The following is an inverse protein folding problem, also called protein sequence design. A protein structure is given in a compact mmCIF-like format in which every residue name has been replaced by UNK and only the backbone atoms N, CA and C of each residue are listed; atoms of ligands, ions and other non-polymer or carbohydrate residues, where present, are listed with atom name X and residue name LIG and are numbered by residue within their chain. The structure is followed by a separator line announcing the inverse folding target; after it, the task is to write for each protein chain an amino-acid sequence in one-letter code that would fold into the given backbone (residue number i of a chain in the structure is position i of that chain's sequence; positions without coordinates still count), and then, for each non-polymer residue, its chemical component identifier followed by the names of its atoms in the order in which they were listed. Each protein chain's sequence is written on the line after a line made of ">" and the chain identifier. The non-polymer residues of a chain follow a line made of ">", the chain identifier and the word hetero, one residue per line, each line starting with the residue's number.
data_IF_956565691870
#
_entry.id   IF_956565691870
#
_cell.length_a   1.000
_cell.length_b   1.000
_cell.length_c   1.000
_cell.angle_alpha   90.00
_cell.angle_beta   90.00
_cell.angle_gamma   90.00
#
_symmetry.space_group_name_H-M   'P 1'
#
loop_
_entity.id
_entity.type
_entity.pdbx_description
1 polymer ?
#
# COMPACT_ATOMS: atom_id res chain seq x y z
N UNK A 1 -2.74 5.51 24.63
CA UNK A 1 -3.24 4.51 22.85
C UNK A 1 -4.52 4.93 22.21
N UNK A 2 -5.52 4.64 23.33
CA UNK A 2 -6.73 4.58 23.06
C UNK A 2 -7.03 6.13 22.25
N UNK A 3 -6.93 7.34 22.87
CA UNK A 3 -7.00 8.49 22.37
C UNK A 3 -6.39 9.00 20.85
N UNK A 4 -5.32 8.69 20.83
CA UNK A 4 -4.32 9.08 19.37
C UNK A 4 -5.24 7.90 18.09
N UNK A 5 -5.80 6.12 18.51
CA UNK A 5 -7.00 5.97 17.60
C UNK A 5 -7.98 6.37 17.56
N UNK A 6 -8.56 7.07 18.56
CA UNK A 6 -9.82 7.82 18.17
C UNK A 6 -10.10 8.58 17.58
N UNK A 7 -8.54 9.75 17.55
CA UNK A 7 -8.59 10.76 16.87
C UNK A 7 -8.31 10.37 15.36
N UNK A 8 -7.77 9.31 15.42
CA UNK A 8 -7.44 8.35 13.44
C UNK A 8 -8.81 7.97 12.95
N UNK A 9 -9.89 7.79 13.76
CA UNK A 9 -11.24 7.58 13.77
C UNK A 9 -11.80 8.27 13.14
N UNK A 10 -12.09 9.61 13.60
CA UNK A 10 -12.31 11.50 13.67
C UNK A 10 -11.65 11.98 12.04
N UNK A 11 -10.26 11.39 12.21
CA UNK A 11 -9.51 11.98 10.68
C UNK A 11 -10.21 10.90 9.23
N UNK A 12 -10.68 9.91 9.56
CA UNK A 12 -11.28 8.98 8.81
C UNK A 12 -12.54 9.44 8.27
N UNK A 13 -13.19 9.82 9.40
CA UNK A 13 -14.70 10.06 9.21
C UNK A 13 -15.01 11.58 8.54
N UNK A 14 -13.64 12.76 8.49
CA UNK A 14 -13.72 13.81 7.95
C UNK A 14 -13.40 13.68 6.48
N UNK A 15 -12.83 13.10 6.07
CA UNK A 15 -11.88 12.60 5.00
C UNK A 15 -12.89 12.12 4.08
N UNK A 16 -14.20 11.27 4.93
CA UNK A 16 -15.11 10.46 4.13
C UNK A 16 -16.28 11.34 3.51
N UNK A 17 -16.79 11.77 4.99
CA UNK A 17 -17.72 12.61 5.05
C UNK A 17 -17.60 14.38 4.42
N UNK A 18 -16.03 14.59 4.52
CA UNK A 18 -16.15 16.28 4.39
C UNK A 18 -16.58 17.16 5.21
N UNK A 19 -17.25 16.73 6.67
CA UNK A 19 -17.82 17.55 7.71
C UNK A 19 -16.24 17.85 8.82
N UNK A 20 -16.26 19.04 8.33
CA UNK A 20 -15.16 19.87 8.89
C UNK A 20 -15.37 19.92 10.72
N UNK A 21 -16.51 19.73 11.23
CA UNK A 21 -16.97 20.51 12.42
C UNK A 21 -16.54 19.40 13.52
N UNK A 22 -15.59 18.20 12.63
CA UNK A 22 -15.42 17.34 13.52
C UNK A 22 -13.50 17.21 14.16
N UNK A 23 -13.41 18.41 13.09
CA UNK A 23 -11.59 19.03 13.70
C UNK A 23 -11.30 19.10 14.74
N UNK A 24 -11.87 19.74 15.30
CA UNK A 24 -11.38 20.41 16.64
C UNK A 24 -11.27 19.17 17.37
N UNK A 25 -12.32 18.38 17.95
CA UNK A 25 -12.36 17.36 18.47
C UNK A 25 -11.60 16.39 18.43
N UNK A 26 -10.76 16.17 17.00
CA UNK A 26 -9.67 15.29 16.49
C UNK A 26 -8.34 15.48 17.21
N UNK A 27 -8.20 17.16 17.06
CA UNK A 27 -7.01 17.99 17.38
C UNK A 27 -6.82 17.84 18.86
N UNK A 28 -8.10 17.86 19.54
CA UNK A 28 -7.94 17.55 20.98
C UNK A 28 -7.41 16.41 21.60
N UNK A 29 -8.13 15.36 20.71
CA UNK A 29 -7.68 13.90 21.23
C UNK A 29 -5.99 14.10 20.74
N UNK A 30 -5.76 14.60 19.75
CA UNK A 30 -4.33 14.43 19.20
C UNK A 30 -3.71 15.24 20.33
N UNK A 31 -4.12 16.29 20.82
CA UNK A 31 -2.81 16.99 21.70
C UNK A 31 -3.03 16.88 23.62
N UNK A 32 -4.47 16.78 23.81
CA UNK A 32 -4.57 16.49 25.33
C UNK A 32 -4.28 15.15 25.39
N UNK A 33 -4.91 14.09 24.52
CA UNK A 33 -5.08 12.35 24.22
C UNK A 33 -3.89 12.02 24.65
N UNK A 34 -2.48 13.12 24.32
CA UNK A 34 -0.84 11.94 23.97
C UNK A 34 -0.26 12.75 25.66
N UNK A 35 -0.97 13.82 26.20
CA UNK A 35 -0.54 14.49 27.47
C UNK A 35 -0.94 13.35 28.52
N UNK A 36 -2.00 13.04 28.67
CA UNK A 36 -2.10 12.19 29.55
C UNK A 36 -1.88 11.36 30.15
N UNK A 37 -0.64 10.35 29.20
CA UNK A 37 -0.54 8.84 28.88
C UNK A 37 0.00 8.98 30.35
N UNK A 38 -0.26 8.08 31.55
CA UNK A 38 0.34 8.00 32.57
C UNK A 38 1.27 6.92 32.17
N UNK A 39 2.21 6.39 30.94
CA UNK A 39 3.19 5.39 30.64
C UNK A 39 3.83 6.65 29.61
N UNK A 40 4.41 7.95 29.75
CA UNK A 40 5.07 8.28 28.59
C UNK A 40 6.43 8.22 29.08
N UNK A 41 7.26 7.53 27.99
CA UNK A 41 8.36 8.16 28.34
C UNK A 41 9.32 9.34 28.78
N UNK A 42 10.16 9.04 29.75
CA UNK A 42 10.78 11.03 30.23
C UNK A 42 10.85 11.62 28.62
N UNK A 43 11.18 12.77 29.07
CA UNK A 43 11.27 13.66 27.90
C UNK A 43 12.65 13.54 27.72
N UNK A 44 13.34 13.02 26.58
CA UNK A 44 14.18 13.27 25.76
C UNK A 44 14.08 13.93 24.64
N UNK A 45 15.68 14.62 24.21
CA UNK A 45 15.76 15.17 23.26
C UNK A 45 15.38 14.57 22.16
N UNK A 46 14.41 14.64 20.98
CA UNK A 46 14.46 13.82 19.81
C UNK A 46 14.49 14.92 18.69
N UNK A 47 15.75 14.09 17.92
CA UNK A 47 16.01 15.27 16.42
C UNK A 47 14.65 15.77 15.27
N UNK A 48 14.25 16.74 15.15
CA UNK A 48 13.24 16.57 14.42
C UNK A 48 13.71 16.10 12.74
N UNK A 49 12.90 14.73 12.41
CA UNK A 49 12.92 14.23 11.55
C UNK A 49 11.46 14.19 10.42
N UNK A 50 11.38 13.78 8.98
CA UNK A 50 10.47 13.98 8.41
C UNK A 50 9.75 12.81 8.75
N UNK A 51 8.35 12.71 8.92
CA UNK A 51 7.26 11.65 9.25
C UNK A 51 8.11 10.05 8.66
N UNK A 52 8.05 9.18 9.23
CA UNK A 52 8.21 7.80 8.98
C UNK A 52 7.14 7.27 8.16
N UNK A 53 6.32 7.67 8.46
CA UNK A 53 4.74 6.70 7.37
C UNK A 53 4.79 7.44 6.21
N UNK A 54 5.39 8.51 5.47
CA UNK A 54 5.19 9.29 4.74
C UNK A 54 6.23 9.13 4.03
N UNK A 55 7.31 8.98 4.48
CA UNK A 55 9.24 8.13 3.54
C UNK A 55 8.72 6.81 3.15
N UNK A 56 7.67 6.29 4.20
CA UNK A 56 7.55 4.57 3.55
C UNK A 56 6.36 4.80 2.90
N UNK A 57 5.67 5.54 2.37
CA UNK A 57 4.60 5.18 1.15
C UNK A 57 4.99 5.75 -0.03
N UNK A 58 6.04 7.06 0.24
CA UNK A 58 6.52 7.43 -1.07
C UNK A 58 7.57 6.06 -1.41
N UNK A 59 8.46 5.80 -0.86
CA UNK A 59 9.81 4.54 -0.94
C UNK A 59 8.54 3.42 -2.11
N UNK A 60 7.75 3.20 -1.49
CA UNK A 60 6.62 2.10 -1.79
C UNK A 60 5.81 2.08 -3.60
N UNK A 61 5.70 4.09 -3.29
CA UNK A 61 4.68 4.07 -4.27
C UNK A 61 5.48 4.04 -5.71
N UNK A 62 6.18 3.76 -6.59
CA UNK A 62 6.86 3.34 -7.62
C UNK A 62 6.71 1.86 -7.92
N UNK A 63 7.22 1.21 -6.65
CA UNK A 63 6.76 -0.51 -6.63
C UNK A 63 5.33 -0.51 -6.95
N UNK A 64 4.35 -0.37 -6.40
CA UNK A 64 3.00 -0.04 -6.27
C UNK A 64 2.63 0.43 -7.33
N UNK A 65 3.15 1.61 -8.40
CA UNK A 65 2.46 1.98 -9.32
C UNK A 65 2.98 1.07 -10.36
N UNK A 66 4.21 0.54 -10.60
CA UNK A 66 4.72 -0.81 -11.72
C UNK A 66 3.64 -2.14 -11.41
N UNK A 67 2.78 -2.79 -9.93
CA UNK A 67 2.31 -3.98 -10.10
C UNK A 67 0.83 -3.72 -10.37
N UNK A 68 0.50 -2.46 -10.30
CA UNK A 68 -0.74 -2.00 -10.63
C UNK A 68 -0.90 -1.50 -12.28
N UNK A 69 0.21 -1.27 -13.18
CA UNK A 69 -0.32 -1.20 -14.68
C UNK A 69 -0.14 -3.08 -14.65
N UNK A 70 0.48 -3.69 -14.92
CA UNK A 70 0.32 -5.16 -15.15
C UNK A 70 -0.88 -5.63 -14.64
N UNK A 71 -1.17 -5.71 -13.15
CA UNK A 71 -2.34 -5.80 -12.69
C UNK A 71 -3.68 -5.24 -13.48
N UNK A 72 -3.46 -4.14 -14.15
CA UNK A 72 -4.70 -3.34 -15.15
C UNK A 72 -4.26 -4.05 -16.69
N UNK A 73 -3.53 -4.57 -16.96
CA UNK A 73 -3.39 -5.22 -17.95
C UNK A 73 -3.84 -6.70 -17.95
N UNK A 74 -3.83 -7.36 -16.84
CA UNK A 74 -4.21 -8.85 -17.02
C UNK A 74 -5.82 -7.93 -16.78
N UNK A 75 -6.31 -7.63 -15.69
CA UNK A 75 -7.63 -7.44 -15.25
C UNK A 75 -8.86 -6.89 -16.70
N UNK A 76 -8.07 -5.83 -18.00
CA UNK A 76 -8.35 -5.54 -18.92
C UNK A 76 -8.67 -6.72 -20.14
N UNK A 77 -7.42 -7.61 -20.27
CA UNK A 77 -7.47 -8.64 -21.25
C UNK A 77 -8.65 -10.25 -20.64
N UNK A 78 -8.52 -10.22 -19.21
CA UNK A 78 -9.46 -11.39 -18.96
C UNK A 78 -10.66 -10.66 -18.05
N UNK A 79 -11.02 -9.50 -18.39
CA UNK A 79 -12.37 -8.72 -17.83
C UNK A 79 -12.49 -9.15 -16.52
N UNK A 80 -11.78 -8.72 -15.33
CA UNK A 80 -11.64 -9.24 -14.16
C UNK A 80 -11.22 -8.02 -13.54
N UNK A 81 -11.55 -8.00 -12.08
CA UNK A 81 -11.24 -6.08 -10.88
C UNK A 81 -9.70 -6.86 -10.92
N UNK A 82 -9.17 -5.59 -10.64
CA UNK A 82 -7.92 -5.91 -9.55
C UNK A 82 -7.03 -7.06 -9.15
N UNK A 83 -8.49 -6.80 -8.18
CA UNK A 83 -8.18 -7.92 -6.75
C UNK A 83 -8.58 -9.00 -6.89
N UNK A 84 -9.22 -9.60 -7.99
CA UNK A 84 -9.03 -11.02 -8.83
C UNK A 84 -7.90 -11.22 -9.56
N UNK A 85 -7.60 -10.48 -10.40
CA UNK A 85 -6.05 -10.70 -11.28
C UNK A 85 -4.99 -10.57 -10.19
N UNK A 86 -5.00 -9.91 -9.23
CA UNK A 86 -3.78 -10.18 -8.31
C UNK A 86 -3.75 -11.36 -7.05
N UNK A 87 -5.12 -12.08 -7.01
CA UNK A 87 -4.99 -12.66 -5.50
C UNK A 87 -4.88 -14.36 -6.65
N UNK A 88 -5.85 -14.27 -8.20
CA UNK A 88 -5.61 -15.70 -8.69
C UNK A 88 -5.14 -15.37 -10.12
N UNK A 89 -4.92 -14.46 -10.95
CA UNK A 89 -4.17 -14.93 -12.08
C UNK A 89 -2.53 -14.58 -12.48
N UNK A 90 -2.40 -13.45 -11.46
CA UNK A 90 -1.16 -13.37 -11.56
C UNK A 90 -0.32 -14.09 -10.54
N UNK A 91 -0.23 -14.81 -9.41
CA UNK A 91 0.22 -16.24 -8.96
C UNK A 91 0.43 -17.11 -10.26
N UNK A 92 -0.68 -17.62 -11.02
CA UNK A 92 -0.06 -18.75 -11.72
C UNK A 92 1.08 -17.79 -13.05
N UNK A 93 0.56 -16.94 -13.36
CA UNK A 93 1.64 -16.39 -14.75
C UNK A 93 3.10 -16.11 -13.70
N UNK A 94 3.60 -15.61 -13.21
CA UNK A 94 4.49 -16.10 -12.51
C UNK A 94 5.45 -17.77 -11.77
N UNK A 95 4.33 -18.07 -12.08
CA UNK A 95 4.69 -19.77 -11.63
C UNK A 95 5.15 -20.28 -13.13
N UNK A 96 3.77 -20.17 -14.17
CA UNK A 96 4.10 -20.60 -15.31
C UNK A 96 5.23 -20.32 -16.35
N UNK A 97 6.00 -18.82 -15.29
CA UNK A 97 6.79 -17.98 -16.27
C UNK A 97 8.79 -18.87 -15.41
N UNK A 98 8.32 -18.97 -14.46
CA UNK A 98 9.43 -19.86 -12.96
C UNK A 98 9.77 -21.33 -14.02
N UNK A 99 8.57 -22.12 -14.12
CA UNK A 99 8.88 -23.21 -14.57
C UNK A 99 9.33 -23.62 -16.24
N UNK A 100 8.49 -22.31 -17.28
CA UNK A 100 8.72 -22.32 -18.49
C UNK A 100 8.76 -20.90 -18.93
N UNK A 101 10.04 -20.44 -18.92
CA UNK A 101 9.77 -18.82 -19.47
C UNK A 101 9.46 -18.32 -21.12
N UNK A 102 9.31 -19.25 -21.60
CA UNK A 102 9.00 -19.36 -22.92
C UNK A 102 7.42 -19.31 -23.14
N UNK A 103 6.80 -20.16 -22.42
CA UNK A 103 5.60 -19.82 -21.81
C UNK A 103 4.84 -18.47 -21.55
N UNK A 104 5.83 -18.59 -20.33
CA UNK A 104 5.65 -16.99 -19.64
C UNK A 104 6.06 -15.83 -20.11
N UNK A 105 6.57 -16.00 -21.51
CA UNK A 105 6.49 -14.54 -22.26
C UNK A 105 5.83 -14.78 -23.63
N UNK A 106 5.46 -15.51 -24.01
CA UNK A 106 4.02 -15.51 -24.67
C UNK A 106 2.87 -14.72 -24.50
N UNK A 107 2.74 -15.39 -22.68
CA UNK A 107 1.73 -15.11 -21.87
C UNK A 107 2.02 -13.48 -22.17
N UNK A 108 3.07 -12.71 -21.53
CA UNK A 108 3.46 -11.39 -21.30
C UNK A 108 3.26 -10.89 -22.32
N UNK A 109 3.74 -10.96 -23.60
CA UNK A 109 3.32 -10.13 -24.86
C UNK A 109 2.09 -10.25 -25.47
N UNK A 110 0.97 -11.17 -24.86
CA UNK A 110 -0.37 -11.23 -25.02
C UNK A 110 -0.61 -10.43 -24.19
N UNK A 111 -0.44 -9.84 -23.16
CA UNK A 111 -0.58 -9.27 -22.10
C UNK A 111 -0.19 -7.53 -22.47
N UNK A 112 0.74 -7.53 -23.28
CA UNK A 112 1.93 -6.53 -23.34
C UNK A 112 2.69 -5.63 -22.46
N UNK A 113 2.50 -6.59 -21.79
CA UNK A 113 3.63 -6.19 -20.43
C UNK A 113 4.98 -6.95 -20.46
N UNK A 114 6.16 -5.75 -20.13
CA UNK A 114 7.71 -6.15 -20.24
C UNK A 114 7.51 -7.15 -19.14
N UNK A 115 9.01 -7.58 -19.72
CA UNK A 115 9.70 -8.88 -19.25
C UNK A 115 10.31 -8.38 -17.80
N UNK A 116 10.94 -7.22 -18.35
CA UNK A 116 11.43 -6.24 -16.95
C UNK A 116 10.87 -5.93 -16.07
N UNK A 117 9.18 -5.12 -16.50
CA UNK A 117 8.81 -5.01 -15.36
C UNK A 117 7.96 -5.71 -14.62
N UNK A 118 7.89 -6.88 -15.06
CA UNK A 118 6.98 -8.44 -14.60
C UNK A 118 8.20 -8.85 -13.79
N UNK A 119 9.22 -9.04 -13.99
CA UNK A 119 10.75 -9.61 -13.08
C UNK A 119 10.93 -8.94 -11.93
N UNK A 120 11.05 -7.78 -11.97
CA UNK A 120 10.60 -6.52 -10.76
C UNK A 120 9.48 -6.24 -9.93
N UNK A 121 8.72 -7.28 -9.96
CA UNK A 121 7.36 -7.46 -9.44
C UNK A 121 7.18 -9.20 -8.91
N UNK A 122 8.22 -9.88 -9.35
CA UNK A 122 7.88 -11.60 -9.09
C UNK A 122 9.08 -11.87 -8.50
N UNK A 123 10.16 -10.88 -8.56
CA UNK A 123 11.25 -11.10 -7.57
C UNK A 123 11.23 -10.46 -5.79
N UNK A 124 10.17 -9.70 -5.81
CA UNK A 124 9.70 -9.23 -4.70
C UNK A 124 8.53 -9.90 -4.06
N UNK A 125 8.49 -11.00 -4.37
CA UNK A 125 7.28 -12.15 -4.01
C UNK A 125 7.85 -13.07 -3.70
N UNK A 126 9.66 -13.27 -3.32
CA UNK A 126 9.86 -14.20 -3.01
C UNK A 126 9.38 -15.65 -2.18
N UNK A 127 9.83 -16.70 -2.33
CA UNK A 127 9.22 -17.92 -1.98
C UNK A 127 8.80 -18.00 -0.28
N UNK A 128 7.23 -18.08 -0.33
CA UNK A 128 6.86 -18.74 1.23
C UNK A 128 8.06 -19.97 1.79
#
# INVERSE_FOLDING_TARGET
>A
YDALSRADMFMGRIRRTQNWSLLPYALELMTAGVAVIRSKPKFRWVKYSFPRRLSLMARSRAARAVRNSILAAIAKRCHVSKAVANLEILPYIAFIYEHDRERGRRILRWLGVSERSFQSVVARRGPS
#
